data_IF_336513807548
#
_entry.id   IF_336513807548
#
_cell.length_a   1.000
_cell.length_b   1.000
_cell.length_c   1.000
_cell.angle_alpha   90.00
_cell.angle_beta   90.00
_cell.angle_gamma   90.00
#
_symmetry.space_group_name_H-M   'P 1'
#
loop_
_entity.id
_entity.type
_entity.pdbx_description
1 polymer ?
#
# COMPACT_ATOMS: atom_id res chain seq x y z
N UNK A 1 -7.76 37.54 -3.76
CA UNK A 1 -6.50 37.01 -4.90
C UNK A 1 -6.60 37.10 -6.14
N UNK A 2 -5.47 37.10 -6.88
CA UNK A 2 -5.54 37.53 -8.45
C UNK A 2 -5.45 35.89 -9.16
N UNK A 3 -6.03 36.47 -10.25
CA UNK A 3 -6.07 35.04 -11.24
C UNK A 3 -4.09 34.22 -11.43
N UNK A 4 -3.17 35.04 -11.39
CA UNK A 4 -2.16 34.90 -11.16
C UNK A 4 -1.48 33.77 -10.19
N UNK A 5 -2.03 34.79 -9.01
CA UNK A 5 -1.81 33.81 -7.46
C UNK A 5 -2.33 32.27 -7.79
N UNK A 6 -3.60 32.12 -7.98
CA UNK A 6 -4.04 30.98 -8.23
C UNK A 6 -3.42 30.14 -9.27
N UNK A 7 -2.85 30.39 -10.41
CA UNK A 7 -2.15 29.41 -11.35
C UNK A 7 -0.90 29.21 -10.66
N UNK A 8 -0.22 30.39 -10.09
CA UNK A 8 1.11 29.65 -9.52
C UNK A 8 0.94 29.00 -8.40
N UNK A 9 -0.03 29.10 -7.30
CA UNK A 9 -0.66 28.28 -6.13
C UNK A 9 -0.76 26.65 -7.19
N UNK A 10 -1.68 26.07 -8.17
CA UNK A 10 -1.92 25.15 -8.36
C UNK A 10 -0.69 24.79 -9.01
N UNK A 11 -0.07 24.94 -9.89
CA UNK A 11 1.88 24.86 -10.26
C UNK A 11 2.57 24.34 -9.05
N UNK A 12 2.35 25.01 -7.60
CA UNK A 12 3.25 24.73 -6.76
C UNK A 12 2.63 23.33 -6.34
N UNK A 13 1.02 22.39 -6.49
CA UNK A 13 0.79 21.78 -5.70
C UNK A 13 1.04 20.62 -6.55
N UNK A 14 1.10 20.97 -8.48
CA UNK A 14 0.97 19.85 -9.35
C UNK A 14 2.45 19.69 -8.96
N UNK A 15 3.77 20.23 -8.82
CA UNK A 15 5.03 19.87 -8.38
C UNK A 15 5.32 19.47 -7.14
N UNK A 16 4.71 19.40 -5.97
CA UNK A 16 4.45 18.43 -4.71
C UNK A 16 4.30 17.64 -5.36
N UNK A 17 2.84 17.27 -5.70
CA UNK A 17 2.12 15.81 -5.98
C UNK A 17 2.96 15.24 -6.60
N UNK A 18 3.41 15.71 -7.68
CA UNK A 18 4.44 14.76 -8.96
C UNK A 18 6.10 14.39 -7.76
N UNK A 19 6.81 15.23 -6.87
CA UNK A 19 7.44 14.84 -6.01
C UNK A 19 6.78 13.67 -4.73
N UNK A 20 6.14 14.35 -4.53
CA UNK A 20 6.00 12.84 -3.76
C UNK A 20 5.86 11.95 -4.09
N UNK A 21 5.34 11.42 -5.49
CA UNK A 21 4.80 10.19 -6.20
C UNK A 21 6.35 9.68 -6.46
N UNK A 22 7.45 10.54 -6.91
CA UNK A 22 8.63 9.99 -7.29
C UNK A 22 9.55 9.18 -6.04
N UNK A 23 9.19 10.48 -5.02
CA UNK A 23 10.18 9.94 -3.64
C UNK A 23 9.60 8.44 -3.37
N UNK A 24 8.33 8.02 -3.31
CA UNK A 24 8.07 6.71 -2.61
C UNK A 24 8.14 5.53 -3.33
N UNK A 25 7.96 5.86 -5.01
CA UNK A 25 7.89 5.10 -6.17
C UNK A 25 9.02 4.05 -6.20
N UNK A 26 10.67 4.39 -5.93
CA UNK A 26 11.74 3.25 -5.70
C UNK A 26 11.44 1.98 -4.59
N UNK A 27 10.44 2.64 -3.79
CA UNK A 27 9.94 1.56 -2.72
C UNK A 27 8.95 0.71 -3.38
N UNK A 28 8.14 0.97 -4.41
CA UNK A 28 7.58 0.59 -4.93
C UNK A 28 7.59 -0.61 -5.76
N UNK A 29 8.34 0.44 -7.17
CA UNK A 29 8.97 -0.41 -8.00
C UNK A 29 9.27 -2.04 -8.07
N UNK A 30 10.15 -2.09 -6.81
CA UNK A 30 10.26 -3.99 -6.79
C UNK A 30 9.43 -4.71 -6.47
N UNK A 31 8.50 -4.35 -5.56
CA UNK A 31 7.67 -5.26 -5.19
C UNK A 31 6.20 -5.32 -5.96
N UNK A 32 6.19 -4.11 -6.87
CA UNK A 32 5.28 -3.88 -7.97
C UNK A 32 5.66 -5.06 -9.15
N UNK A 33 6.87 -5.14 -9.47
CA UNK A 33 8.25 -5.85 -10.85
C UNK A 33 7.36 -6.77 -10.30
N UNK A 34 8.10 -7.42 -8.84
CA UNK A 34 8.14 -9.09 -8.76
C UNK A 34 6.57 -9.34 -8.35
N UNK A 35 5.47 -9.10 -8.19
CA UNK A 35 4.13 -9.16 -8.70
C UNK A 35 3.51 -9.16 -9.60
N UNK A 36 3.77 -8.17 -10.84
CA UNK A 36 2.98 -7.66 -12.34
C UNK A 36 3.94 -8.99 -12.94
N UNK A 37 5.31 -9.52 -12.69
CA UNK A 37 6.54 -10.30 -13.87
C UNK A 37 5.85 -11.86 -13.42
N UNK A 38 5.00 -12.23 -12.11
CA UNK A 38 4.28 -13.03 -11.93
C UNK A 38 3.12 -13.52 -12.49
N UNK A 39 2.73 -12.34 -13.41
CA UNK A 39 1.41 -12.70 -14.50
C UNK A 39 0.02 -12.69 -13.57
N UNK A 40 0.32 -13.18 -12.17
CA UNK A 40 -0.88 -13.63 -11.78
C UNK A 40 -1.90 -12.18 -10.95
N UNK A 41 -2.77 -11.82 -11.61
CA UNK A 41 -3.85 -11.21 -10.88
C UNK A 41 -3.69 -10.00 -10.22
N UNK A 42 -3.03 -9.17 -10.34
CA UNK A 42 -2.22 -8.19 -9.81
C UNK A 42 -2.90 -6.93 -10.35
N UNK A 43 -4.10 -6.11 -9.57
CA UNK A 43 -4.56 -5.10 -10.08
C UNK A 43 -4.25 -3.56 -8.76
N UNK A 44 -4.41 -2.95 -9.12
CA UNK A 44 -4.43 -1.11 -8.39
C UNK A 44 -6.15 -1.63 -7.96
N UNK A 45 -5.98 -1.56 -6.47
CA UNK A 45 -6.79 -0.79 -5.92
C UNK A 45 -6.75 0.58 -5.76
N UNK A 46 -5.67 1.40 -5.70
CA UNK A 46 -5.63 2.28 -6.14
C UNK A 46 -4.09 2.55 -6.18
N UNK A 47 -3.83 3.24 -7.31
CA UNK A 47 -2.44 4.17 -7.29
C UNK A 47 -2.03 5.55 -6.94
N UNK A 48 -3.22 6.05 -6.53
CA UNK A 48 -3.13 7.78 -5.90
C UNK A 48 -4.86 7.90 -5.53
N UNK A 49 -4.90 8.58 -4.49
CA UNK A 49 -6.13 9.30 -4.36
C UNK A 49 -5.94 10.71 -4.47
N UNK A 50 -6.74 11.46 -5.42
CA UNK A 50 -6.84 13.18 -6.29
C UNK A 50 -7.79 13.99 -6.16
N UNK A 51 -7.95 15.10 -6.33
CA UNK A 51 -9.26 15.67 -6.37
C UNK A 51 -9.29 15.94 -7.61
N UNK A 52 -10.62 16.27 -8.09
CA UNK A 52 -10.85 16.21 -9.71
C UNK A 52 -9.98 17.33 -10.24
N UNK A 53 -9.68 18.24 -10.18
CA UNK A 53 -8.60 19.22 -10.14
C UNK A 53 -7.34 18.68 -11.03
N UNK A 54 -6.79 17.82 -9.83
CA UNK A 54 -5.56 16.60 -10.07
C UNK A 54 -5.41 15.97 -11.18
N UNK A 55 -6.73 15.64 -11.67
CA UNK A 55 -6.79 14.10 -11.79
C UNK A 55 -5.94 14.09 -13.24
N UNK A 56 -6.17 15.35 -14.13
CA UNK A 56 -5.76 15.15 -15.21
C UNK A 56 -4.13 15.33 -15.42
N UNK A 57 -3.79 16.16 -14.50
CA UNK A 57 -2.54 16.22 -14.28
C UNK A 57 -1.33 15.33 -13.80
N UNK A 58 -2.26 14.25 -13.09
CA UNK A 58 -1.44 13.16 -13.03
C UNK A 58 -1.42 12.00 -13.62
N UNK A 59 -2.36 12.35 -14.83
CA UNK A 59 -2.83 10.78 -15.11
C UNK A 59 -1.47 11.04 -17.02
N UNK A 60 -1.35 12.34 -17.03
CA UNK A 60 -0.73 12.98 -18.02
C UNK A 60 0.91 12.94 -17.53
N UNK A 61 1.02 13.32 -16.38
CA UNK A 61 2.62 12.66 -15.81
C UNK A 61 3.18 11.31 -15.36
N UNK A 62 1.97 10.47 -15.03
CA UNK A 62 2.38 9.03 -14.79
C UNK A 62 2.51 8.70 -16.36
N UNK A 63 1.54 9.04 -17.68
CA UNK A 63 2.22 8.61 -18.83
C UNK A 63 3.61 9.22 -18.93
N UNK A 64 3.98 10.44 -19.08
CA UNK A 64 5.47 10.85 -19.43
C UNK A 64 6.12 10.65 -18.83
N UNK A 65 6.26 9.79 -17.15
CA UNK A 65 7.50 9.27 -16.66
C UNK A 65 7.64 7.94 -16.67
N UNK A 66 6.44 7.19 -18.65
CA UNK A 66 7.00 5.87 -18.83
C UNK A 66 6.34 4.56 -17.66
N UNK A 67 5.94 5.26 -16.78
CA UNK A 67 5.52 4.18 -15.40
C UNK A 67 3.84 3.96 -16.03
N UNK A 68 3.31 5.13 -16.70
CA UNK A 68 1.60 4.43 -17.13
C UNK A 68 1.82 2.90 -17.81
N UNK A 69 3.01 2.31 -18.57
CA UNK A 69 2.52 0.87 -19.18
C UNK A 69 1.78 -0.07 -18.37
N UNK A 70 2.26 0.12 -16.94
CA UNK A 70 1.98 -0.85 -15.85
C UNK A 70 0.75 -0.48 -15.01
N UNK A 71 0.99 1.23 -15.15
CA UNK A 71 0.16 1.80 -13.98
C UNK A 71 -1.21 2.41 -15.28
N UNK A 72 -1.95 1.52 -15.03
CA UNK A 72 -3.49 2.14 -15.90
C UNK A 72 -4.16 3.31 -15.00
N UNK A 73 -4.91 4.41 -15.77
CA UNK A 73 -5.66 5.37 -15.74
C UNK A 73 -6.85 5.23 -14.31
N UNK A 74 -6.93 4.28 -14.38
CA UNK A 74 -8.35 3.75 -13.24
C UNK A 74 -8.05 3.57 -11.77
N UNK A 75 -6.34 3.24 -12.13
CA UNK A 75 -6.22 2.83 -10.51
C UNK A 75 -5.90 4.76 -10.10
N UNK A 76 -5.92 5.30 -10.50
CA UNK A 76 -6.03 7.14 -10.05
C UNK A 76 -7.90 7.45 -9.86
N UNK A 77 -7.61 7.69 -8.46
CA UNK A 77 -8.84 7.37 -7.57
C UNK A 77 -9.04 8.84 -7.50
N UNK A 78 -10.37 9.18 -8.08
CA UNK A 78 -10.80 10.63 -7.61
C UNK A 78 -12.13 10.71 -6.26
N UNK A 79 -11.06 10.96 -5.53
CA UNK A 79 -11.34 10.69 -3.74
C UNK A 79 -10.55 11.50 -2.83
N UNK A 80 -11.18 12.13 -1.78
CA UNK A 80 -10.36 12.77 -1.40
C UNK A 80 -10.08 11.87 0.52
N UNK A 81 -10.25 11.01 0.23
CA UNK A 81 -10.01 9.66 0.87
C UNK A 81 -8.91 8.58 0.73
N UNK A 82 -7.94 7.97 1.31
CA UNK A 82 -7.40 6.81 1.45
C UNK A 82 -8.07 5.81 1.75
N UNK A 83 -9.17 5.39 1.23
CA UNK A 83 -9.76 4.46 2.11
C UNK A 83 -9.74 2.63 2.89
N UNK A 84 -8.61 2.66 2.10
CA UNK A 84 -8.29 0.89 2.46
C UNK A 84 -7.32 1.98 3.86
N UNK A 85 -5.70 2.94 3.49
CA UNK A 85 -5.33 3.30 4.73
C UNK A 85 -6.21 3.84 6.13
N UNK A 86 -7.34 4.77 5.54
CA UNK A 86 -8.78 4.95 6.89
C UNK A 86 -9.38 3.70 7.20
N UNK A 87 -9.20 2.39 6.61
CA UNK A 87 -9.98 1.41 7.36
C UNK A 87 -8.87 0.76 8.15
N UNK A 88 -7.68 0.93 7.39
CA UNK A 88 -6.64 0.17 8.28
C UNK A 88 -6.86 0.47 9.84
N UNK A 89 -6.30 2.33 9.73
CA UNK A 89 -6.22 2.96 10.87
C UNK A 89 -7.55 2.77 11.93
N UNK A 90 -9.00 3.06 11.33
CA UNK A 90 -9.95 2.30 12.17
C UNK A 90 -9.94 1.44 12.62
N UNK A 91 -9.84 0.08 11.87
CA UNK A 91 -9.93 -1.25 12.61
C UNK A 91 -8.78 -1.93 13.39
N UNK A 92 -7.64 -0.81 13.66
CA UNK A 92 -6.26 -1.07 13.82
C UNK A 92 -5.66 -0.12 14.13
N UNK A 93 -6.55 0.69 15.87
CA UNK A 93 -5.93 1.72 16.07
C UNK A 93 -4.17 1.72 16.61
N UNK A 94 -3.48 2.59 16.31
CA UNK A 94 -1.83 2.45 16.87
C UNK A 94 -2.15 2.15 18.41
N UNK A 95 -1.14 1.36 18.95
CA UNK A 95 -0.93 1.69 20.52
C UNK A 95 0.38 2.72 20.53
N UNK A 96 1.09 3.57 19.86
CA UNK A 96 2.56 4.10 20.11
C UNK A 96 2.16 5.37 19.84
N UNK A 97 2.27 6.30 19.81
CA UNK A 97 2.35 7.86 19.64
C UNK A 97 3.11 8.36 18.23
N UNK A 98 4.36 7.72 18.54
CA UNK A 98 5.33 8.19 17.65
C UNK A 98 5.73 7.19 16.50
N UNK A 99 4.80 5.63 16.54
CA UNK A 99 5.26 5.05 15.64
C UNK A 99 4.56 4.31 15.14
N UNK A 100 4.42 3.72 14.11
CA UNK A 100 2.96 2.68 14.01
C UNK A 100 3.08 1.60 14.30
N UNK A 101 2.17 0.69 15.13
CA UNK A 101 2.06 -0.47 15.49
C UNK A 101 0.69 -1.22 16.04
N UNK A 102 0.03 -1.87 15.25
CA UNK A 102 -1.37 -1.98 15.23
C UNK A 102 -1.89 -2.72 16.46
N UNK A 103 -2.88 -2.63 17.27
CA UNK A 103 -3.48 -3.29 18.18
C UNK A 103 -4.18 -4.17 17.24
N UNK A 104 -3.62 -5.48 17.82
CA UNK A 104 -4.02 -6.22 17.29
C UNK A 104 -4.68 -7.51 18.38
N UNK A 105 -5.51 -8.02 18.20
CA UNK A 105 -6.14 -9.15 19.25
C UNK A 105 -5.46 -10.57 18.94
N UNK A 106 -4.81 -11.18 19.82
CA UNK A 106 -3.79 -12.09 19.86
C UNK A 106 -3.00 -11.43 18.86
N UNK A 107 -1.92 -10.96 19.01
CA UNK A 107 -0.54 -10.78 18.49
C UNK A 107 0.40 -11.84 18.50
N UNK A 108 0.69 -12.57 17.34
CA UNK A 108 2.05 -13.31 17.38
C UNK A 108 2.90 -12.14 16.99
N UNK A 109 4.55 -12.58 17.24
CA UNK A 109 5.74 -11.56 16.55
C UNK A 109 6.40 -12.93 16.19
N UNK A 110 6.91 -12.60 14.75
CA UNK A 110 8.09 -13.62 14.03
C UNK A 110 9.38 -12.71 13.78
N UNK A 111 10.01 -13.29 14.12
CA UNK A 111 11.47 -12.72 13.79
C UNK A 111 12.09 -13.29 12.21
N UNK A 112 11.81 -14.31 11.56
CA UNK A 112 12.28 -14.75 11.18
C UNK A 112 11.76 -14.86 9.03
N UNK A 113 12.50 -16.03 8.42
CA UNK A 113 11.97 -15.91 6.78
C UNK A 113 10.81 -15.56 6.93
N UNK A 114 10.29 -14.35 5.30
CA UNK A 114 8.72 -13.75 5.43
C UNK A 114 8.13 -15.20 4.93
N UNK A 115 8.38 -16.10 4.04
CA UNK A 115 7.93 -17.45 3.55
C UNK A 115 7.31 -18.08 4.75
N UNK A 116 8.02 -18.38 5.83
CA UNK A 116 7.76 -19.45 6.94
C UNK A 116 6.54 -18.24 7.87
N UNK A 117 6.88 -17.22 7.81
CA UNK A 117 6.01 -16.52 8.29
C UNK A 117 4.66 -16.30 7.70
N UNK A 118 4.37 -15.83 6.61
CA UNK A 118 3.35 -15.90 5.61
C UNK A 118 2.59 -17.25 5.64
N UNK A 119 3.79 -18.15 5.95
CA UNK A 119 2.57 -19.89 5.81
C UNK A 119 2.08 -20.22 7.53
N UNK A 120 2.73 -19.09 8.41
CA UNK A 120 2.03 -19.06 10.24
C UNK A 120 1.32 -18.28 9.85
N UNK A 121 1.16 -17.22 9.48
CA UNK A 121 -0.03 -16.14 9.52
C UNK A 121 -1.22 -16.87 8.80
N UNK A 122 -1.15 -17.69 7.81
CA UNK A 122 -2.08 -18.09 7.09
C UNK A 122 -2.61 -19.43 7.46
N UNK A 123 -1.84 -20.10 7.91
CA UNK A 123 -2.83 -21.09 9.46
C UNK A 123 -3.60 -20.37 10.51
N UNK A 124 -3.18 -19.57 11.03
CA UNK A 124 -3.34 -19.30 12.18
C UNK A 124 -4.70 -18.04 11.88
N UNK A 125 -5.04 -17.27 10.67
CA UNK A 125 -5.86 -16.57 10.34
C UNK A 125 -6.78 -17.23 9.43
N UNK A 126 -6.77 -18.37 9.06
CA UNK A 126 -7.39 -19.33 7.83
C UNK A 126 -7.15 -19.22 6.68
N UNK A 127 -6.48 -17.87 5.95
CA UNK A 127 -6.31 -17.41 5.26
C UNK A 127 -5.91 -18.72 3.94
N UNK A 128 -6.99 -18.32 2.89
CA UNK A 128 -7.12 -19.15 1.44
C UNK A 128 -5.93 -18.71 0.50
N UNK A 129 -5.05 -19.41 0.07
CA UNK A 129 -4.05 -19.14 -1.04
C UNK A 129 -4.62 -17.96 -2.44
N UNK A 130 -5.64 -18.31 -2.48
CA UNK A 130 -6.16 -17.52 -3.73
C UNK A 130 -7.09 -16.60 -2.74
N UNK A 131 -7.37 -16.26 -1.83
CA UNK A 131 -7.86 -15.51 -1.37
C UNK A 131 -7.01 -13.62 -1.56
N UNK A 132 -7.98 -12.71 -2.25
CA UNK A 132 -7.80 -11.55 -2.29
C UNK A 132 -7.30 -10.92 -1.25
N UNK A 133 -6.30 -9.58 -1.47
CA UNK A 133 -5.95 -9.15 -0.28
C UNK A 133 -5.39 -7.81 -0.01
N UNK A 134 -5.07 -6.57 0.43
CA UNK A 134 -4.77 -5.79 0.13
C UNK A 134 -2.97 -5.44 0.40
N UNK A 135 -2.23 -5.50 -0.43
CA UNK A 135 -0.91 -4.98 0.00
C UNK A 135 -0.29 -3.74 -0.52
N UNK A 136 0.11 -2.78 1.10
CA UNK A 136 0.12 -1.29 0.85
C UNK A 136 1.47 -0.88 2.32
N UNK A 137 1.51 0.28 1.86
CA UNK A 137 2.75 0.59 2.86
C UNK A 137 1.31 1.75 4.07
N UNK A 138 1.96 2.09 5.29
CA UNK A 138 0.74 2.02 6.18
C UNK A 138 1.15 3.99 5.38
N UNK A 139 2.20 4.28 5.00
CA UNK A 139 2.41 5.66 5.03
C UNK A 139 2.12 5.87 3.65
N UNK A 140 2.35 4.97 2.77
CA UNK A 140 2.70 5.51 1.18
C UNK A 140 1.59 4.81 0.23
N UNK A 141 0.97 5.49 -1.17
CA UNK A 141 0.33 4.97 -1.58
C UNK A 141 1.41 3.84 -2.47
N UNK A 142 1.39 3.46 -4.16
CA UNK A 142 -0.36 2.48 -4.14
C UNK A 142 -0.86 1.62 -3.23
N UNK A 143 -2.06 0.85 -3.25
CA UNK A 143 -2.63 -0.33 -2.74
C UNK A 143 -2.61 -1.19 -3.51
N UNK A 144 -2.41 -2.46 -3.87
CA UNK A 144 -2.15 -3.43 -4.63
C UNK A 144 -3.36 -4.53 -4.10
N UNK A 145 -4.05 -4.97 -4.79
CA UNK A 145 -5.02 -6.07 -4.77
C UNK A 145 -4.56 -7.07 -5.50
N UNK A 146 -3.73 -8.32 -4.52
CA UNK A 146 -3.17 -9.61 -4.82
C UNK A 146 -4.05 -10.60 -4.80
N UNK A 147 -3.75 -11.74 -4.93
CA UNK A 147 -4.32 -13.02 -4.32
C UNK A 147 -2.83 -13.49 -3.26
N UNK A 148 -3.03 -13.42 -1.70
CA UNK A 148 -1.83 -14.05 -1.22
C UNK A 148 -0.94 -14.87 -1.40
N UNK A 149 -1.49 -15.72 -2.04
CA UNK A 149 -0.21 -16.86 -2.28
C UNK A 149 0.68 -16.05 -3.36
N UNK A 150 0.71 -15.06 -4.47
CA UNK A 150 1.34 -14.34 -4.60
C UNK A 150 2.53 -13.13 -3.92
N UNK A 151 2.22 -13.37 -2.91
CA UNK A 151 3.18 -12.59 -2.00
C UNK A 151 4.28 -13.21 -1.12
N UNK A 152 3.82 -14.65 -1.42
CA UNK A 152 5.11 -15.63 -0.97
C UNK A 152 6.07 -15.63 -1.88
N UNK A 153 6.03 -15.14 -3.53
CA UNK A 153 6.78 -15.02 -4.34
C UNK A 153 7.80 -13.72 -4.12
N UNK A 154 6.91 -12.77 -3.31
CA UNK A 154 8.25 -11.37 -3.49
C UNK A 154 9.08 -12.19 -2.62
N UNK A 155 10.79 -11.57 -2.92
CA UNK A 155 11.78 -12.12 -2.10
C UNK A 155 11.85 -10.59 -1.08
N UNK A 156 12.18 -10.79 -0.19
CA UNK A 156 12.22 -10.22 0.75
C UNK A 156 13.58 -8.42 0.62
N UNK A 157 14.94 -9.18 -0.53
CA UNK A 157 15.58 -8.83 -0.99
C UNK A 157 14.91 -7.80 -1.51
N UNK A 158 13.40 -8.36 -2.55
CA UNK A 158 13.10 -7.00 -3.15
C UNK A 158 12.07 -6.07 -2.66
N UNK A 159 11.93 -6.51 -1.58
CA UNK A 159 11.12 -5.61 -0.84
C UNK A 159 12.29 -4.34 -0.09
N UNK A 160 11.97 -2.85 -0.56
CA UNK A 160 13.65 -2.00 -0.08
C UNK A 160 12.42 -1.33 1.07
N UNK A 161 12.94 -1.16 2.33
CA UNK A 161 12.36 -0.46 2.98
C UNK A 161 11.10 -1.60 3.51
N UNK A 162 11.04 -3.11 3.87
CA UNK A 162 10.11 -3.49 4.25
C UNK A 162 9.52 -3.31 5.76
N UNK A 163 9.56 -2.33 6.47
CA UNK A 163 8.77 -1.41 7.46
C UNK A 163 7.70 -0.55 7.18
N UNK A 164 6.47 -0.64 7.73
CA UNK A 164 5.42 0.00 7.44
C UNK A 164 4.62 -1.23 6.83
N UNK A 165 4.83 -2.47 6.33
CA UNK A 165 3.71 -2.97 5.15
C UNK A 165 2.85 -3.74 5.76
N UNK A 166 1.92 -3.71 5.24
CA UNK A 166 0.44 -4.09 5.43
C UNK A 166 0.44 -4.90 4.56
N UNK A 167 -0.36 -6.50 4.85
CA UNK A 167 -1.32 -7.13 4.40
C UNK A 167 -2.32 -7.56 4.84
N UNK A 168 -3.66 -6.87 4.48
CA UNK A 168 -4.58 -6.88 5.02
C UNK A 168 -5.72 -7.00 4.51
N UNK A 169 -7.00 -7.97 5.03
CA UNK A 169 -8.01 -8.74 4.16
C UNK A 169 -8.79 -7.35 3.64
N UNK A 170 -9.46 -7.50 2.35
CA UNK A 170 -10.15 -6.97 1.83
C UNK A 170 -11.31 -6.27 2.51
N UNK A 171 -12.01 -6.96 3.52
CA UNK A 171 -13.22 -6.89 4.20
C UNK A 171 -12.28 -6.02 5.89
N UNK A 172 -11.33 -5.72 5.91
CA UNK A 172 -10.57 -5.60 7.20
C UNK A 172 -10.33 -6.58 8.50
N UNK A 173 -11.23 -7.67 8.33
CA UNK A 173 -11.28 -8.59 9.36
C UNK A 173 -9.85 -8.89 9.83
N UNK A 174 -8.95 -9.09 9.41
CA UNK A 174 -7.20 -9.69 9.86
C UNK A 174 -6.64 -8.35 8.83
N UNK A 175 -5.27 -8.56 9.92
CA UNK A 175 -3.86 -7.95 9.59
C UNK A 175 -2.54 -8.52 9.48
N UNK A 176 -1.63 -8.66 8.81
CA UNK A 176 -0.56 -8.82 8.91
C UNK A 176 0.51 -7.63 8.60
N UNK A 177 1.33 -7.00 9.79
CA UNK A 177 1.93 -5.61 9.47
C UNK A 177 3.69 -6.21 9.96
N UNK A 178 4.34 -5.53 9.36
CA UNK A 178 5.63 -5.63 9.45
C UNK A 178 6.17 -3.93 10.23
N UNK A 179 6.84 -4.30 11.21
CA UNK A 179 7.44 -3.10 12.16
C UNK A 179 8.73 -2.43 11.60
N UNK A 180 9.09 -1.84 11.98
CA UNK A 180 10.50 -0.75 11.64
C UNK A 180 11.25 -1.63 12.54
N UNK A 181 10.93 -2.51 13.35
CA UNK A 181 12.03 -3.27 13.99
C UNK A 181 12.42 -5.13 12.80
N UNK A 182 11.56 -5.05 11.87
CA UNK A 182 11.64 -6.10 11.24
C UNK A 182 10.43 -7.34 11.61
N UNK A 183 9.88 -7.00 12.87
CA UNK A 183 9.10 -8.06 13.15
C UNK A 183 7.78 -7.66 12.60
N UNK A 184 7.56 -9.17 12.40
CA UNK A 184 5.80 -9.55 11.79
C UNK A 184 4.99 -9.88 12.95
N UNK A 185 3.81 -9.12 12.51
CA UNK A 185 2.94 -9.43 13.56
C UNK A 185 1.29 -9.46 12.78
N UNK A 186 1.08 -10.33 13.05
CA UNK A 186 -0.84 -10.44 12.44
C UNK A 186 -1.37 -10.91 13.68
N UNK A 187 -3.10 -10.91 13.32
CA UNK A 187 -3.73 -10.75 13.82
C UNK A 187 -5.72 -10.20 13.80
N UNK A 188 -6.30 -10.49 14.13
CA UNK A 188 -7.50 -9.89 13.85
C UNK A 188 -7.96 -8.41 14.44
N UNK A 189 -9.05 -7.75 14.12
CA UNK A 189 -9.35 -6.74 14.22
C UNK A 189 -9.96 -6.77 15.89
N UNK A 190 -9.49 -6.02 16.48
CA UNK A 190 -10.15 -5.92 17.88
C UNK A 190 -11.77 -5.55 17.91
N UNK A 191 -12.74 -6.49 17.85
CA UNK A 191 -13.95 -6.18 18.61
C UNK A 191 -14.88 -5.44 19.18
#
# INVERSE_FOLDING_TARGET
MTEEHKIQLQQKKQVQLKQKILSWFPYWLPIFNAVIELKKSCSFEYFECVKPTDYLFLDAAVKQMKLGKNIPSESIKISEHYYVHDKMKEHYPSNLAMRYLPTLSHPEVYETDTALMLAKAAETLFIKHEEEVFLFYTKFTPVLRVPFSSIALVKEEEIMHPEDLCIMAIDGSWLIFRSLENEWTWGYRNS
#
